data_IF_142551997034
#
_entry.id   IF_142551997034
#
_cell.length_a   1.000
_cell.length_b   1.000
_cell.length_c   1.000
_cell.angle_alpha   90.00
_cell.angle_beta   90.00
_cell.angle_gamma   90.00
#
_symmetry.space_group_name_H-M   'P 1'
#
loop_
_entity.id
_entity.type
_entity.pdbx_description
1 polymer ?
#
# COMPACT_ATOMS: atom_id res chain seq x y z
N UNK A 1 -11.45 -7.63 -4.24
CA UNK A 1 -11.79 -8.31 -5.89
C UNK A 1 -11.36 -7.08 -6.84
N UNK A 2 -10.78 -7.30 -7.97
CA UNK A 2 -10.13 -7.18 -8.79
C UNK A 2 -11.21 -6.61 -10.18
N UNK A 3 -11.15 -5.40 -10.68
CA UNK A 3 -12.44 -5.27 -11.71
C UNK A 3 -11.61 -5.29 -13.64
N UNK A 4 -10.22 -4.85 -13.16
CA UNK A 4 -9.56 -5.11 -14.92
C UNK A 4 -8.15 -6.08 -14.76
N UNK A 5 -7.50 -6.90 -15.79
CA UNK A 5 -6.71 -7.73 -15.59
C UNK A 5 -5.81 -7.51 -16.92
N UNK A 6 -4.85 -7.00 -16.77
CA UNK A 6 -3.99 -6.93 -18.23
C UNK A 6 -2.47 -7.64 -18.18
N UNK A 7 -2.02 -8.74 -18.07
CA UNK A 7 -1.18 -9.34 -18.11
C UNK A 7 0.22 -8.56 -19.44
N UNK A 8 1.43 -8.54 -18.94
CA UNK A 8 2.73 -7.77 -20.10
C UNK A 8 3.73 -8.69 -19.56
N UNK A 9 4.60 -9.12 -20.90
CA UNK A 9 5.71 -9.83 -20.44
C UNK A 9 7.13 -9.38 -20.15
N UNK A 10 6.90 -7.77 -20.62
CA UNK A 10 8.07 -7.08 -20.68
C UNK A 10 7.34 -5.18 -20.55
N UNK A 11 8.03 -4.22 -19.90
CA UNK A 11 8.13 -3.44 -19.89
C UNK A 11 9.30 -2.38 -19.10
N UNK A 12 9.44 -1.21 -19.42
CA UNK A 12 10.72 -0.23 -18.96
C UNK A 12 10.32 1.00 -18.84
N UNK A 13 9.67 1.70 -18.27
CA UNK A 13 9.01 2.79 -18.07
C UNK A 13 8.49 2.98 -16.50
N UNK A 14 8.79 4.39 -15.85
CA UNK A 14 8.14 4.88 -14.54
C UNK A 14 6.56 4.77 -14.96
N UNK A 15 5.60 4.11 -14.34
CA UNK A 15 4.30 4.06 -14.10
C UNK A 15 3.76 5.14 -14.21
N UNK A 16 2.60 5.61 -15.57
CA UNK A 16 1.93 6.97 -15.40
C UNK A 16 1.37 7.54 -13.95
N UNK A 17 0.98 6.19 -13.03
CA UNK A 17 0.70 6.98 -11.63
C UNK A 17 1.30 7.52 -10.60
N UNK A 18 2.48 6.66 -11.26
CA UNK A 18 3.75 6.76 -10.04
C UNK A 18 3.98 8.67 -10.71
N UNK A 19 3.74 9.16 -11.75
CA UNK A 19 4.54 10.17 -12.36
C UNK A 19 3.03 10.99 -12.00
N UNK A 20 1.84 10.83 -11.98
CA UNK A 20 0.88 11.75 -12.09
C UNK A 20 0.80 12.04 -10.35
N UNK A 21 1.45 11.09 -9.49
CA UNK A 21 1.52 11.86 -8.14
C UNK A 21 2.91 12.49 -7.58
N UNK A 22 3.32 13.34 -8.92
CA UNK A 22 4.67 13.65 -8.96
C UNK A 22 6.10 13.46 -8.05
N UNK A 23 5.52 11.84 -7.50
CA UNK A 23 7.10 10.83 -6.99
C UNK A 23 8.38 11.35 -7.72
N UNK A 24 8.36 11.51 -9.05
CA UNK A 24 10.29 11.87 -9.76
C UNK A 24 10.59 13.36 -9.32
N UNK A 25 10.10 14.43 -8.89
CA UNK A 25 9.93 15.75 -8.24
C UNK A 25 10.74 15.24 -7.06
N UNK A 26 10.24 14.60 -6.12
CA UNK A 26 10.77 14.50 -4.78
C UNK A 26 11.63 13.25 -4.28
N UNK A 27 12.42 12.58 -5.53
CA UNK A 27 13.21 11.29 -5.10
C UNK A 27 14.58 11.64 -4.67
N UNK A 28 14.72 13.09 -4.88
CA UNK A 28 16.48 13.69 -4.83
C UNK A 28 16.30 14.29 -3.19
N UNK A 29 15.22 14.76 -2.77
CA UNK A 29 14.93 15.66 -1.69
C UNK A 29 14.37 14.24 -0.49
N UNK A 30 13.80 13.49 -1.17
CA UNK A 30 13.23 12.09 0.03
C UNK A 30 14.52 11.10 0.24
N UNK A 31 15.62 10.81 -0.75
CA UNK A 31 16.56 10.09 -0.99
C UNK A 31 15.32 8.71 -1.77
N UNK A 32 14.97 8.88 -2.34
CA UNK A 32 13.74 7.85 -2.93
C UNK A 32 13.31 6.78 -1.78
N UNK A 33 13.08 7.46 -0.67
CA UNK A 33 11.96 6.72 0.86
C UNK A 33 13.24 5.49 0.98
N UNK A 34 14.49 5.89 1.10
CA UNK A 34 16.16 5.13 1.42
C UNK A 34 15.23 4.51 2.89
N UNK A 35 15.83 3.52 3.47
CA UNK A 35 15.54 2.75 4.47
C UNK A 35 14.28 3.30 5.19
N UNK A 36 13.26 3.42 4.59
CA UNK A 36 11.92 3.20 5.59
C UNK A 36 11.03 2.25 4.73
N UNK A 37 10.64 1.43 6.05
CA UNK A 37 9.84 -0.19 6.27
C UNK A 37 8.66 0.10 5.82
N UNK A 38 8.11 -0.44 4.79
CA UNK A 38 6.57 -0.44 4.28
C UNK A 38 6.20 -1.78 5.04
N UNK A 39 5.36 -2.50 5.58
CA UNK A 39 4.52 -3.51 5.90
C UNK A 39 3.41 -3.49 4.42
N UNK A 40 3.65 -4.57 4.09
CA UNK A 40 2.43 -4.85 3.26
C UNK A 40 1.84 -5.86 3.12
N UNK A 41 0.31 -6.08 4.01
CA UNK A 41 -0.94 -6.72 4.38
C UNK A 41 -1.50 -7.09 3.54
N UNK A 42 -1.22 -8.43 2.84
CA UNK A 42 -1.58 -8.80 1.41
C UNK A 42 -1.92 -10.28 0.83
N UNK A 43 -1.66 -10.58 -0.45
CA UNK A 43 -1.53 -12.28 -0.51
C UNK A 43 -0.47 -12.86 -0.59
N UNK A 44 0.50 -12.12 -0.18
CA UNK A 44 1.89 -12.18 -0.19
C UNK A 44 2.64 -11.73 -1.22
N UNK A 45 4.06 -11.81 -1.71
CA UNK A 45 4.96 -11.25 -2.93
C UNK A 45 6.10 -12.49 -3.40
N UNK A 46 5.92 -11.73 -4.83
CA UNK A 46 6.90 -12.77 -5.25
C UNK A 46 8.38 -12.04 -5.23
N UNK A 47 8.61 -13.11 -4.08
CA UNK A 47 10.28 -12.65 -3.89
C UNK A 47 11.42 -12.63 -4.76
N UNK A 48 11.36 -13.14 -5.70
CA UNK A 48 12.81 -13.56 -6.83
C UNK A 48 12.19 -12.29 -8.27
N UNK A 49 10.90 -11.71 -8.18
CA UNK A 49 10.51 -10.54 -8.97
C UNK A 49 11.93 -9.62 -8.43
N UNK A 50 12.50 -9.28 -10.04
CA UNK A 50 13.53 -8.78 -10.52
C UNK A 50 13.60 -7.11 -9.44
N UNK A 51 12.84 -6.91 -9.72
CA UNK A 51 11.88 -5.46 -9.21
C UNK A 51 12.03 -5.34 -8.19
N UNK A 52 11.76 -6.71 -7.10
CA UNK A 52 11.32 -6.24 -6.16
C UNK A 52 12.39 -6.76 -5.07
N UNK A 53 13.31 -8.54 -5.78
CA UNK A 53 14.04 -8.90 -4.58
C UNK A 53 14.74 -8.56 -3.43
N UNK A 54 15.30 -7.20 -3.61
CA UNK A 54 16.22 -6.50 -3.09
C UNK A 54 15.60 -5.49 -2.41
N UNK A 55 14.04 -5.31 -2.36
CA UNK A 55 13.35 -4.22 -1.34
C UNK A 55 12.87 -5.08 -0.53
N UNK A 56 12.95 -6.29 -0.48
CA UNK A 56 12.09 -7.46 0.94
C UNK A 56 12.81 -7.60 1.44
N UNK A 57 12.70 -7.22 2.58
CA UNK A 57 13.75 -7.88 4.02
C UNK A 57 13.15 -8.22 5.38
N UNK A 58 12.28 -9.22 4.49
CA UNK A 58 11.44 -10.11 5.39
C UNK A 58 10.11 -10.43 5.20
N UNK A 59 9.33 -11.30 5.68
CA UNK A 59 8.24 -11.33 5.45
C UNK A 59 7.54 -12.21 6.53
N UNK A 60 6.41 -12.61 6.75
CA UNK A 60 5.52 -13.84 7.35
C UNK A 60 4.18 -14.25 6.79
N UNK A 61 3.61 -15.45 6.99
CA UNK A 61 2.65 -16.18 6.43
C UNK A 61 1.80 -16.15 7.39
N UNK A 62 0.31 -15.50 7.63
CA UNK A 62 -0.45 -15.73 8.43
C UNK A 62 -1.78 -16.81 7.70
N UNK A 63 -1.61 -17.05 6.53
CA UNK A 63 -3.01 -18.07 6.21
C UNK A 63 -2.72 -19.64 6.07
N UNK A 64 -3.42 -20.01 6.45
CA UNK A 64 -3.61 -21.43 5.43
C UNK A 64 -2.55 -22.05 4.54
N UNK A 65 -2.80 -21.23 3.64
CA UNK A 65 -1.63 -21.39 2.47
C UNK A 65 -0.37 -21.77 2.92
N UNK A 66 0.16 -23.04 1.82
CA UNK A 66 0.93 -24.22 2.01
C UNK A 66 1.44 -24.61 3.48
N UNK A 67 0.29 -25.10 3.94
CA UNK A 67 0.44 -26.44 5.27
C UNK A 67 0.43 -24.71 6.27
N UNK A 68 0.44 -23.36 6.01
CA UNK A 68 0.27 -22.72 7.66
C UNK A 68 1.79 -22.55 7.65
N UNK A 69 3.08 -22.56 6.80
CA UNK A 69 4.20 -22.59 7.24
C UNK A 69 4.30 -20.87 7.15
N UNK A 70 4.58 -20.34 8.14
CA UNK A 70 5.12 -19.22 8.37
C UNK A 70 6.01 -18.17 7.40
N UNK A 71 7.04 -19.20 7.13
CA UNK A 71 8.30 -18.92 6.26
C UNK A 71 7.57 -18.69 5.05
N UNK A 72 6.45 -19.14 4.35
CA UNK A 72 6.31 -19.28 3.16
C UNK A 72 5.02 -18.27 2.63
N UNK A 73 5.51 -17.07 2.54
CA UNK A 73 4.66 -15.58 2.19
C UNK A 73 4.54 -15.20 0.69
N UNK A 74 4.54 -16.59 0.15
CA UNK A 74 4.57 -16.34 -1.82
C UNK A 74 3.00 -16.07 -2.27
N UNK A 75 3.32 -15.00 -3.46
CA UNK A 75 2.31 -14.87 -3.70
C UNK A 75 1.33 -15.84 -4.57
N UNK A 76 -0.11 -16.43 -4.57
CA UNK A 76 -0.26 -17.03 -4.92
C UNK A 76 -2.03 -16.73 -5.52
N UNK A 77 -1.21 -14.80 -5.71
CA UNK A 77 -3.01 -14.47 -6.48
C UNK A 77 -2.56 -13.33 -7.38
N UNK A 78 -1.45 -12.78 -7.28
CA UNK A 78 -0.65 -11.71 -7.84
C UNK A 78 -0.62 -9.94 -7.59
N UNK A 79 -1.94 -10.28 -6.62
CA UNK A 79 -2.36 -8.97 -5.98
C UNK A 79 -1.74 -8.10 -5.35
N UNK A 80 -0.74 -9.13 -3.87
CA UNK A 80 0.47 -8.41 -3.62
C UNK A 80 1.64 -7.88 -3.92
N UNK A 81 2.01 -8.89 -5.33
CA UNK A 81 3.18 -8.56 -5.99
C UNK A 81 2.94 -7.37 -6.62
N UNK A 82 1.87 -6.96 -6.92
CA UNK A 82 1.21 -5.68 -7.64
C UNK A 82 1.17 -4.38 -7.01
N UNK A 83 0.88 -4.56 -5.50
CA UNK A 83 0.73 -3.87 -4.58
C UNK A 83 2.64 -3.40 -4.04
N UNK A 84 3.34 -4.58 -3.83
CA UNK A 84 4.32 -3.87 -3.35
C UNK A 84 5.15 -3.31 -4.67
N UNK A 85 5.32 -3.98 -5.72
CA UNK A 85 6.02 -2.96 -7.30
C UNK A 85 5.49 -1.65 -7.19
N UNK A 86 3.99 -1.32 -6.76
CA UNK A 86 3.64 0.46 -6.86
C UNK A 86 4.28 0.85 -5.52
N UNK A 87 4.60 0.28 -4.72
CA UNK A 87 5.06 1.09 -3.92
C UNK A 87 6.59 1.06 -3.79
N UNK A 88 7.07 -0.12 -4.07
CA UNK A 88 9.21 0.09 -4.04
C UNK A 88 9.57 -0.44 -4.91
N UNK A 89 8.98 -1.13 -6.81
CA UNK A 89 10.06 -1.55 -7.44
C UNK A 89 10.86 -0.70 -7.64
N UNK A 90 12.12 -1.26 -7.77
CA UNK A 90 13.23 -0.48 -8.14
C UNK A 90 13.75 -0.13 -9.13
N UNK A 91 15.02 1.06 -9.23
CA UNK A 91 15.58 1.35 -10.71
C UNK A 91 16.74 0.36 -10.89
N UNK A 92 16.46 -0.68 -11.76
CA UNK A 92 17.67 -1.45 -12.44
C UNK A 92 17.54 -1.36 -13.79
N UNK A 93 17.47 -0.32 -14.49
CA UNK A 93 16.98 -0.39 -15.77
C UNK A 93 16.39 -1.10 -16.62
N UNK A 94 15.55 -1.98 -16.05
CA UNK A 94 14.66 -2.81 -16.73
C UNK A 94 13.30 -2.75 -15.93
N UNK A 95 12.17 -2.87 -16.12
CA UNK A 95 10.94 -2.89 -15.40
C UNK A 95 9.91 -1.72 -15.34
N UNK A 96 9.65 -1.70 -13.90
CA UNK A 96 8.95 -0.58 -13.63
C UNK A 96 9.55 0.11 -11.89
N UNK A 97 9.61 1.55 -12.10
CA UNK A 97 9.52 1.89 -10.69
C UNK A 97 8.39 2.01 -10.10
N UNK A 98 8.67 1.90 -8.59
CA UNK A 98 7.75 2.42 -7.58
C UNK A 98 7.74 3.73 -7.34
N UNK A 99 6.92 4.20 -6.19
CA UNK A 99 6.70 5.40 -5.97
C UNK A 99 8.16 5.71 -4.81
N UNK A 100 8.33 4.99 -3.97
CA UNK A 100 9.22 4.81 -3.39
C UNK A 100 10.54 4.09 -3.84
N UNK A 101 11.45 3.71 -4.74
CA UNK A 101 12.19 2.76 -5.02
C UNK A 101 13.24 2.04 -4.17
N UNK A 102 13.67 2.86 -2.86
CA UNK A 102 14.89 2.56 -2.13
C UNK A 102 14.49 2.32 -0.34
N UNK A 103 12.67 2.43 -0.69
CA UNK A 103 11.90 2.13 0.29
C UNK A 103 11.94 0.44 0.48
N UNK A 104 12.47 -0.11 1.73
CA UNK A 104 12.61 -1.38 2.51
C UNK A 104 10.75 -2.01 2.38
N UNK A 105 10.49 -3.31 2.30
CA UNK A 105 9.29 -3.90 1.99
C UNK A 105 9.10 -5.22 2.84
N UNK A 106 8.15 -5.20 4.80
CA UNK A 106 7.91 -6.07 5.24
C UNK A 106 6.81 -6.64 4.68
N UNK A 107 6.97 -8.00 4.12
CA UNK A 107 5.70 -8.57 3.49
C UNK A 107 4.57 -9.68 4.52
N UNK A 108 3.76 -9.17 4.44
CA UNK A 108 3.01 -10.19 5.49
C UNK A 108 1.55 -10.76 5.09
N UNK A 109 1.62 -11.91 4.72
CA UNK A 109 0.97 -12.84 3.82
C UNK A 109 -0.37 -12.43 5.05
N UNK A 110 -1.43 -11.88 4.58
CA UNK A 110 -2.73 -12.24 5.30
C UNK A 110 -4.19 -12.30 4.31
N UNK A 111 -3.85 -12.88 3.33
CA UNK A 111 -4.95 -13.26 2.19
C UNK A 111 -4.20 -14.42 1.83
N UNK A 112 -5.20 -15.35 1.59
CA UNK A 112 -5.08 -17.04 0.93
C UNK A 112 -5.02 -16.46 -1.38
N UNK A 113 -4.22 -17.25 -1.82
CA UNK A 113 -4.76 -17.00 -3.29
C UNK A 113 -5.79 -16.54 -3.39
N UNK A 114 -7.03 -17.07 -3.11
CA UNK A 114 -8.16 -16.34 -3.63
C UNK A 114 -8.43 -14.71 -3.35
N UNK A 115 -8.17 -14.78 -2.47
CA UNK A 115 -8.01 -13.13 -1.98
C UNK A 115 -9.08 -12.80 -0.59
N UNK A 116 -9.28 -14.07 -0.10
CA UNK A 116 -9.63 -13.54 1.03
C UNK A 116 -8.91 -13.92 2.29
N UNK A 117 -9.51 -13.46 3.59
CA UNK A 117 -8.98 -13.78 4.78
C UNK A 117 -9.30 -13.22 5.61
N UNK A 118 -9.06 -13.38 7.32
CA UNK A 118 -10.00 -13.42 8.65
C UNK A 118 -9.80 -12.25 9.33
N UNK A 119 -10.23 -11.90 9.62
CA UNK A 119 -9.92 -10.51 10.64
C UNK A 119 -8.78 -11.07 11.70
N UNK A 120 -8.31 -11.92 12.32
CA UNK A 120 -7.74 -12.69 13.12
C UNK A 120 -6.57 -12.23 12.74
N UNK A 121 -6.25 -12.97 11.69
CA UNK A 121 -4.84 -12.57 9.99
C UNK A 121 -4.67 -11.34 10.39
N UNK A 122 -5.47 -10.33 9.92
CA UNK A 122 -5.35 -9.00 9.80
C UNK A 122 -4.58 -8.38 11.22
N UNK A 123 -5.77 -8.38 12.08
CA UNK A 123 -4.97 -8.10 13.72
C UNK A 123 -3.79 -8.62 14.24
N UNK A 124 -3.45 -10.00 13.74
CA UNK A 124 -2.21 -10.48 14.66
C UNK A 124 -0.54 -10.45 13.57
N UNK A 125 -1.23 -9.73 11.83
CA UNK A 125 -0.31 -9.21 11.29
C UNK A 125 -0.44 -7.42 11.51
N UNK A 126 -0.73 -6.96 11.72
CA UNK A 126 -1.14 -5.48 12.51
C UNK A 126 -0.16 -5.60 13.99
N UNK A 127 -0.33 -6.23 14.40
CA UNK A 127 0.68 -6.69 15.76
C UNK A 127 1.88 -6.62 15.42
N UNK A 128 2.31 -7.70 14.46
CA UNK A 128 3.25 -8.22 14.05
C UNK A 128 4.33 -7.23 13.64
N UNK A 129 3.71 -6.02 12.54
CA UNK A 129 4.30 -5.36 11.72
C UNK A 129 5.06 -4.28 12.74
N UNK A 130 3.65 -3.64 13.97
CA UNK A 130 4.51 -2.69 14.91
C UNK A 130 5.31 -3.20 15.73
N UNK A 131 5.38 -4.88 16.16
CA UNK A 131 6.64 -5.14 16.92
C UNK A 131 7.67 -5.93 16.09
N UNK A 132 7.72 -5.95 15.04
CA UNK A 132 8.83 -6.12 14.05
C UNK A 132 9.85 -5.62 14.37
N UNK A 133 11.28 -5.97 14.29
CA UNK A 133 11.99 -5.50 13.88
C UNK A 133 12.93 -6.14 13.65
N UNK A 134 13.97 -5.43 12.48
CA UNK A 134 15.04 -5.97 11.72
C UNK A 134 16.53 -6.05 12.26
N UNK A 135 16.99 -6.66 10.93
CA UNK A 135 18.66 -6.84 12.12
C UNK A 135 19.33 -5.69 12.03
N UNK A 136 19.26 -4.63 12.09
CA UNK A 136 19.78 -2.97 11.99
C UNK A 136 18.53 -2.52 12.86
N UNK A 137 17.58 -2.99 13.55
CA UNK A 137 16.57 -2.25 14.47
C UNK A 137 16.00 -1.49 13.23
N UNK A 138 15.71 -1.74 12.19
CA UNK A 138 14.86 -1.36 11.54
C UNK A 138 13.23 -1.82 11.80
N UNK A 139 12.13 -0.85 11.78
CA UNK A 139 11.05 -0.68 12.34
C UNK A 139 10.10 -0.26 11.25
N UNK A 140 8.68 -1.31 11.03
CA UNK A 140 7.54 -0.63 10.18
C UNK A 140 6.90 0.81 10.59
N UNK A 141 7.38 1.79 9.58
CA UNK A 141 6.66 3.00 9.88
C UNK A 141 5.54 3.19 9.02
N UNK A 142 5.13 2.55 8.11
CA UNK A 142 3.94 2.60 7.30
C UNK A 142 3.34 0.77 6.78
N UNK A 143 2.04 0.89 7.46
CA UNK A 143 1.13 -0.10 7.46
C UNK A 143 0.62 -0.26 5.52
N UNK A 144 0.40 -0.49 4.61
CA UNK A 144 -0.23 -0.71 3.69
C UNK A 144 -0.91 -2.13 3.76
N UNK A 145 -2.96 -1.45 3.60
CA UNK A 145 -3.42 -2.47 3.69
C UNK A 145 -4.70 -2.65 1.94
N UNK A 146 -4.43 -3.31 1.12
CA UNK A 146 -5.14 -3.40 0.13
C UNK A 146 -6.79 -4.14 0.01
N UNK A 147 -7.36 -3.80 1.26
CA UNK A 147 -8.27 -5.23 1.72
C UNK A 147 -9.29 -4.38 2.27
N UNK A 148 -10.68 -5.00 2.33
CA UNK A 148 -11.42 -4.78 3.52
C UNK A 148 -12.99 -5.50 3.38
N UNK A 149 -13.66 -5.20 4.74
CA UNK A 149 -14.81 -5.89 4.81
C UNK A 149 -15.86 -5.32 5.59
N UNK A 150 -16.75 -5.56 5.42
CA UNK A 150 -18.27 -5.06 5.87
C UNK A 150 -18.36 -5.02 6.86
N UNK A 151 -17.67 -5.27 8.24
CA UNK A 151 -17.94 -5.45 9.55
C UNK A 151 -16.88 -4.28 10.44
N UNK A 152 -17.71 -3.47 11.16
CA UNK A 152 -16.50 -3.21 12.05
C UNK A 152 -16.27 -4.05 13.23
N UNK A 153 -15.26 -4.24 13.67
CA UNK A 153 -14.50 -5.50 14.36
C UNK A 153 -14.04 -4.45 15.77
N UNK A 154 -14.18 -4.55 16.86
CA UNK A 154 -12.68 -3.71 18.23
C UNK A 154 -11.93 -3.74 18.25
N UNK A 155 -11.44 -5.30 18.12
CA UNK A 155 -10.04 -5.71 18.37
C UNK A 155 -9.58 -5.21 16.85
N UNK A 156 -10.02 -5.02 15.64
CA UNK A 156 -9.10 -4.77 14.35
C UNK A 156 -9.07 -3.05 14.96
N UNK A 157 -10.23 -2.41 15.26
CA UNK A 157 -10.03 -1.00 15.71
C UNK A 157 -8.66 -0.58 16.44
N UNK A 158 -8.77 -1.64 17.67
CA UNK A 158 -7.98 -1.35 18.81
C UNK A 158 -6.26 -1.75 18.03
N UNK A 159 -6.05 -2.56 17.20
CA UNK A 159 -4.52 -2.90 17.06
C UNK A 159 -4.24 -1.77 15.98
N UNK A 160 -5.25 -1.36 15.00
CA UNK A 160 -4.76 -0.19 14.31
C UNK A 160 -4.42 1.25 15.29
N UNK A 161 -5.21 1.69 16.37
CA UNK A 161 -4.90 2.67 17.23
C UNK A 161 -3.74 2.59 17.81
N UNK A 162 -3.39 0.98 17.99
CA UNK A 162 -2.03 0.54 18.98
C UNK A 162 -0.98 0.91 17.96
N UNK A 163 -1.20 0.72 16.67
CA UNK A 163 -0.17 0.80 15.43
C UNK A 163 0.27 2.97 15.13
N UNK A 164 -0.70 3.12 15.38
CA UNK A 164 -0.80 4.78 15.42
C UNK A 164 -0.32 5.22 16.52
N UNK A 165 -0.64 4.78 17.75
CA UNK A 165 0.28 5.40 19.07
C UNK A 165 1.52 5.28 19.02
N UNK A 166 1.78 4.27 18.10
CA UNK A 166 3.58 4.04 17.84
C UNK A 166 4.15 4.70 16.65
N UNK A 167 3.75 5.86 16.52
CA UNK A 167 3.97 6.41 15.13
C UNK A 167 4.27 5.42 13.88
N UNK A 168 3.42 4.44 13.87
CA UNK A 168 2.93 3.44 12.48
C UNK A 168 1.96 4.31 11.82
N UNK A 169 2.28 4.94 10.44
CA UNK A 169 0.79 4.69 9.49
C UNK A 169 0.09 4.17 8.89
N UNK A 170 -1.03 4.28 9.22
CA UNK A 170 -2.02 2.56 8.81
C UNK A 170 -2.83 3.74 7.68
N UNK A 171 -2.00 2.80 6.66
CA UNK A 171 -3.45 3.41 4.97
C UNK A 171 -4.23 2.05 4.56
N UNK A 172 -5.28 2.47 4.19
CA UNK A 172 -6.11 1.38 3.73
C UNK A 172 -6.91 1.86 1.97
N UNK A 173 -7.31 1.01 1.38
CA UNK A 173 -8.10 0.95 0.50
C UNK A 173 -9.44 1.21 1.08
N UNK A 174 -10.51 2.42 0.13
CA UNK A 174 -11.60 2.78 0.83
C UNK A 174 -12.76 1.51 0.66
N UNK A 175 -12.78 0.99 -0.35
CA UNK A 175 -13.44 -0.36 -0.91
C UNK A 175 -13.65 0.01 -2.56
N UNK A 176 -14.77 -1.10 -2.91
CA UNK A 176 -14.66 -1.35 -4.56
C UNK A 176 -16.06 -1.23 -4.63
N UNK A 177 -16.96 -0.84 -3.75
CA UNK A 177 -18.44 -1.30 -3.67
C UNK A 177 -18.97 0.34 -3.94
N UNK A 178 -18.51 0.82 -4.81
CA UNK A 178 -19.02 2.31 -5.32
C UNK A 178 -20.01 2.40 -6.61
N UNK A 179 -20.79 3.41 -6.25
CA UNK A 179 -21.90 2.97 -7.64
C UNK A 179 -21.86 4.56 -8.53
N UNK A 180 -20.85 5.35 -8.62
CA UNK A 180 -20.53 6.61 -9.17
C UNK A 180 -21.42 7.71 -8.27
N UNK A 181 -22.25 7.34 -7.24
CA UNK A 181 -23.15 8.36 -6.90
C UNK A 181 -22.08 8.59 -4.96
N UNK A 182 -21.86 10.12 -5.38
CA UNK A 182 -21.40 10.89 -3.78
C UNK A 182 -22.36 10.59 -2.81
N UNK A 183 -23.80 10.91 -2.80
CA UNK A 183 -24.85 10.32 -2.00
C UNK A 183 -24.90 9.36 -1.42
N UNK A 184 -24.41 8.45 -1.96
CA UNK A 184 -24.58 6.91 -1.05
C UNK A 184 -23.22 7.02 -0.12
N UNK A 185 -23.45 6.05 0.84
CA UNK A 185 -22.34 5.57 1.59
C UNK A 185 -21.75 4.36 1.74
N UNK A 186 -20.80 4.30 1.22
CA UNK A 186 -20.24 2.35 1.45
C UNK A 186 -18.95 2.87 1.90
N UNK A 187 -18.85 1.86 3.26
CA UNK A 187 -18.12 1.61 4.37
C UNK A 187 -17.70 0.36 4.36
N UNK A 188 -16.10 0.39 3.99
CA UNK A 188 -15.36 -0.88 4.21
C UNK A 188 -14.22 -0.73 5.40
N UNK A 189 -14.37 -1.53 6.22
CA UNK A 189 -13.32 -1.49 7.44
C UNK A 189 -11.95 -2.26 7.22
N UNK A 190 -10.55 -2.17 7.27
CA UNK A 190 -10.62 -0.95 8.27
C UNK A 190 -10.33 0.32 7.84
N UNK A 191 -10.68 0.71 6.14
CA UNK A 191 -10.70 2.23 5.85
C UNK A 191 -11.39 2.74 7.03
N UNK A 192 -12.94 2.68 7.02
CA UNK A 192 -13.53 3.87 7.58
C UNK A 192 -13.16 3.92 8.98
N UNK A 193 -11.93 3.75 9.57
CA UNK A 193 -12.07 4.03 10.95
C UNK A 193 -10.95 5.54 10.90
N UNK A 194 -11.38 6.35 11.81
CA UNK A 194 -10.83 7.58 11.79
C UNK A 194 -9.07 7.41 11.72
N UNK A 195 -8.56 7.13 12.27
CA UNK A 195 -7.22 6.96 12.53
C UNK A 195 -6.20 6.10 11.43
N UNK A 196 -7.06 5.79 10.23
CA UNK A 196 -6.32 4.89 8.90
C UNK A 196 -6.72 5.83 7.92
N UNK A 197 -5.42 6.41 7.29
CA UNK A 197 -5.36 7.05 6.17
C UNK A 197 -6.22 6.21 4.61
N UNK A 198 -7.74 6.59 4.57
CA UNK A 198 -8.48 6.26 3.67
C UNK A 198 -8.00 6.27 2.48
N UNK A 199 -8.11 5.24 1.52
CA UNK A 199 -7.91 5.95 -0.01
C UNK A 199 -8.62 5.62 -1.15
N UNK A 200 -9.22 6.34 -1.53
CA UNK A 200 -10.56 6.58 -2.61
C UNK A 200 -9.23 6.32 -4.07
N UNK A 201 -9.88 6.00 -5.39
CA UNK A 201 -9.38 5.45 -7.01
C UNK A 201 -9.49 7.01 -7.29
N UNK A 202 -8.92 7.43 -8.27
CA UNK A 202 -9.34 8.11 -9.23
C UNK A 202 -8.88 6.94 -10.52
N UNK A 203 -8.68 7.44 -11.86
CA UNK A 203 -8.08 7.38 -13.01
C UNK A 203 -7.09 8.36 -13.22
N UNK A 204 -6.39 7.87 -14.64
CA UNK A 204 -5.21 8.74 -15.24
C UNK A 204 -6.08 10.61 -15.31
N UNK A 205 -6.64 10.45 -15.49
CA UNK A 205 -7.54 11.90 -15.78
C UNK A 205 -7.74 12.70 -14.62
N UNK A 206 -7.51 11.95 -13.31
CA UNK A 206 -8.15 12.43 -12.05
C UNK A 206 -9.77 12.43 -12.14
N UNK A 207 -10.47 11.38 -13.00
CA UNK A 207 -12.06 11.42 -12.83
C UNK A 207 -11.53 10.80 -11.44
N UNK A 208 -12.65 10.34 -10.67
CA UNK A 208 -13.31 9.19 -9.47
C UNK A 208 -13.56 8.34 -10.05
N UNK A 209 -12.57 7.19 -9.74
CA UNK A 209 -13.59 5.82 -10.22
C UNK A 209 -14.90 5.27 -9.60
N UNK A 210 -15.91 4.61 -10.83
CA UNK A 210 -17.09 4.60 -10.16
C UNK A 210 -17.09 3.31 -9.53
N UNK A 211 -16.25 2.76 -8.93
CA UNK A 211 -16.21 1.42 -7.98
C UNK A 211 -15.73 1.82 -6.51
N UNK A 212 -14.20 3.21 -6.71
CA UNK A 212 -14.57 3.88 -5.39
C UNK A 212 -15.51 3.62 -4.50
N UNK A 213 -15.58 3.74 -3.47
CA UNK A 213 -16.53 3.74 -2.44
C UNK A 213 -16.58 5.34 -2.03
N UNK A 214 -17.91 5.79 -1.82
CA UNK A 214 -17.89 7.29 -0.67
C UNK A 214 -18.64 7.33 0.41
N UNK A 215 -17.43 7.77 1.09
CA UNK A 215 -18.22 7.98 2.49
C UNK A 215 -17.66 9.51 3.54
N UNK A 216 -17.53 9.33 4.50
CA UNK A 216 -17.09 10.94 5.32
C UNK A 216 -15.77 10.77 5.78
N UNK A 217 -14.99 9.36 5.85
CA UNK A 217 -13.85 8.80 6.17
C UNK A 217 -12.64 9.01 5.14
N UNK A 218 -12.91 9.09 4.26
CA UNK A 218 -11.96 9.34 2.69
C UNK A 218 -10.82 10.73 2.87
N UNK A 219 -9.79 10.21 3.66
CA UNK A 219 -8.80 11.67 3.31
C UNK A 219 -8.33 11.90 2.10
N UNK A 220 -7.84 11.06 1.35
CA UNK A 220 -7.67 11.51 -0.13
C UNK A 220 -7.86 10.23 -1.18
N UNK A 221 -7.47 10.68 -2.31
CA UNK A 221 -7.18 9.97 -3.64
C UNK A 221 -6.11 9.57 -4.53
N UNK A 222 -5.76 8.70 -5.09
CA UNK A 222 -4.76 8.22 -5.51
C UNK A 222 -5.15 7.36 -6.74
N UNK A 223 -4.15 7.44 -8.06
CA UNK A 223 -4.48 6.57 -9.02
C UNK A 223 -4.58 5.19 -9.19
N UNK A 224 -6.42 4.46 -9.14
CA UNK A 224 -6.07 3.47 -8.88
C UNK A 224 -6.60 2.77 -10.21
N UNK A 225 -7.19 2.97 -11.02
CA UNK A 225 -7.97 2.71 -12.35
C UNK A 225 -6.75 2.54 -13.52
N UNK A 226 -6.28 1.97 -14.16
CA UNK A 226 -5.58 1.64 -14.90
C UNK A 226 -4.03 1.21 -14.76
N UNK A 227 -3.90 0.80 -13.58
CA UNK A 227 -2.15 0.47 -12.77
C UNK A 227 -1.24 -0.18 -13.35
N UNK A 228 -0.34 0.15 -13.90
CA UNK A 228 0.72 -1.01 -14.13
C UNK A 228 1.25 -1.18 -13.01
N UNK A 229 2.05 -2.11 -12.64
CA UNK A 229 3.28 -2.26 -11.89
C UNK A 229 3.46 -4.08 -12.12
N UNK A 230 4.44 -4.77 -10.91
CA UNK A 230 5.00 -5.83 -10.91
C UNK A 230 3.92 -7.10 -10.88
N UNK A 231 4.27 -8.09 -11.18
CA UNK A 231 3.12 -9.46 -11.28
C UNK A 231 4.16 -11.23 -11.11
N UNK A 232 3.74 -12.00 -10.58
CA UNK A 232 4.15 -13.41 -10.44
C UNK A 232 4.87 -13.40 -11.53
N UNK A 233 5.91 -14.13 -11.08
CA UNK A 233 6.68 -15.32 -12.52
C UNK A 233 7.63 -13.98 -13.20
N UNK A 234 7.94 -12.95 -12.82
CA UNK A 234 8.82 -12.10 -13.14
C UNK A 234 8.00 -11.17 -14.22
N UNK A 235 6.41 -11.05 -14.10
CA UNK A 235 5.63 -10.72 -15.23
C UNK A 235 5.05 -9.29 -14.44
N UNK A 236 4.48 -8.39 -15.48
CA UNK A 236 3.49 -7.39 -15.01
C UNK A 236 2.43 -7.36 -15.43
N UNK A 237 1.75 -6.51 -14.87
CA UNK A 237 0.00 -6.70 -15.15
C UNK A 237 -0.36 -4.93 -14.53
N UNK A 238 -1.56 -4.82 -15.60
CA UNK A 238 -2.60 -3.62 -15.32
C UNK A 238 -3.38 -3.65 -14.70
N UNK A 239 -3.90 -3.43 -13.25
CA UNK A 239 -4.94 -3.62 -12.32
C UNK A 239 -5.99 -2.26 -12.06
N UNK A 240 -6.83 -2.58 -11.63
CA UNK A 240 -8.32 -1.71 -11.25
C UNK A 240 -8.52 -1.72 -10.01
N UNK A 241 -8.64 -1.14 -9.16
CA UNK A 241 -9.37 -0.60 -8.13
C UNK A 241 -8.72 0.10 -6.96
N UNK A 242 -9.66 0.43 -5.32
CA UNK A 242 -8.83 1.51 -4.84
C UNK A 242 -7.47 0.47 -4.33
N UNK A 243 -7.49 -0.95 -4.09
CA UNK A 243 -6.50 -1.86 -3.52
C UNK A 243 -5.29 -1.21 -4.77
N UNK A 244 -5.28 -0.27 -6.18
CA UNK A 244 -3.89 0.08 -6.50
C UNK A 244 -3.59 1.48 -6.52
N UNK A 245 -4.90 2.03 -6.32
CA UNK A 245 -4.67 3.97 -5.32
C UNK A 245 -4.04 4.13 -3.90
N UNK A 246 -3.93 2.83 -2.94
CA UNK A 246 -3.49 2.77 -1.36
C UNK A 246 -1.83 2.52 -1.82
N UNK A 247 -1.16 1.61 -2.54
CA UNK A 247 0.07 1.63 -2.80
C UNK A 247 0.91 2.79 -3.05
N UNK A 248 0.31 3.79 -4.07
CA UNK A 248 0.84 4.74 -4.55
C UNK A 248 0.94 6.40 -3.29
N UNK A 249 0.04 6.07 -2.04
CA UNK A 249 0.00 6.96 -0.93
C UNK A 249 0.96 6.21 0.33
N UNK A 250 0.75 4.74 0.37
CA UNK A 250 1.92 4.50 0.93
C UNK A 250 3.83 4.42 0.69
N UNK A 251 3.84 4.17 -0.58
CA UNK A 251 4.93 4.57 -1.03
C UNK A 251 5.40 6.13 -1.56
N UNK A 252 4.60 7.01 -0.52
CA UNK A 252 4.78 8.64 -1.22
C UNK A 252 4.54 9.08 0.50
N UNK A 253 4.01 8.53 1.41
CA UNK A 253 4.70 8.51 3.10
C UNK A 253 6.00 7.93 3.07
N UNK A 254 6.53 7.06 2.76
CA UNK A 254 7.78 6.66 2.77
C UNK A 254 8.90 8.22 2.33
N UNK A 255 8.13 8.35 0.78
CA UNK A 255 9.44 9.43 0.87
C UNK A 255 9.14 10.70 1.43
N UNK A 256 7.79 10.92 2.28
CA UNK A 256 7.50 11.92 3.09
C UNK A 256 8.35 12.19 4.12
N UNK A 257 8.22 10.79 4.66
CA UNK A 257 9.25 10.73 6.01
C UNK A 257 10.49 10.81 5.64
N UNK A 258 11.04 10.37 4.98
CA UNK A 258 12.82 10.60 4.44
C UNK A 258 12.70 12.22 4.25
N UNK A 259 12.23 12.50 3.46
CA UNK A 259 12.58 13.97 3.16
C UNK A 259 11.88 14.90 4.40
N UNK A 260 11.30 14.99 5.28
CA UNK A 260 10.94 15.53 6.13
C UNK A 260 11.84 15.28 7.31
N UNK A 261 12.17 14.13 7.89
CA UNK A 261 13.32 13.70 8.73
C UNK A 261 14.64 14.46 7.81
N UNK A 262 14.91 14.12 7.33
CA UNK A 262 16.51 14.99 6.31
C UNK A 262 15.99 16.93 6.79
N UNK A 263 14.88 17.26 6.39
CA UNK A 263 14.82 18.40 6.28
C UNK A 263 14.76 19.35 8.11
N UNK A 264 13.86 18.74 9.04
CA UNK A 264 13.61 18.87 9.95
C UNK A 264 14.88 17.98 11.41
N UNK A 265 15.72 17.40 10.81
CA UNK A 265 17.03 16.79 11.38
C UNK A 265 16.45 16.07 12.80
N UNK A 266 14.80 15.41 12.82
CA UNK A 266 14.43 14.66 13.78
C UNK A 266 13.24 14.15 13.33
N UNK A 267 12.63 12.61 14.02
CA UNK A 267 11.92 11.82 13.35
C UNK A 267 10.69 12.87 13.66
N UNK A 268 9.50 12.55 13.13
CA UNK A 268 7.87 12.94 13.20
C UNK A 268 7.08 11.90 13.35
N UNK A 269 5.94 12.58 14.13
CA UNK A 269 5.07 11.71 14.65
C UNK A 269 4.15 11.48 13.32
N UNK A 270 3.66 10.74 13.85
CA UNK A 270 2.16 9.99 13.19
C UNK A 270 1.16 11.30 12.35
N UNK A 271 0.97 11.64 13.33
CA UNK A 271 -0.09 13.10 13.00
C UNK A 271 0.57 14.45 12.07
N UNK A 272 2.23 14.43 12.83
CA UNK A 272 2.97 15.27 11.56
C UNK A 272 2.89 15.01 10.19
N UNK A 273 3.48 13.30 9.74
CA UNK A 273 3.39 13.13 8.57
C UNK A 273 2.26 13.09 7.60
N UNK A 274 0.88 13.06 8.55
CA UNK A 274 -0.32 12.69 7.85
C UNK A 274 -0.44 14.39 7.69
N UNK A 275 -0.44 15.22 8.14
CA UNK A 275 -0.43 16.80 8.06
C UNK A 275 0.17 17.28 7.01
N UNK A 276 1.23 16.58 6.59
CA UNK A 276 2.82 16.31 5.73
C UNK A 276 2.19 15.94 4.25
N UNK A 277 1.00 14.84 4.31
CA UNK A 277 0.87 14.24 3.15
C UNK A 277 -0.48 14.94 2.50
N UNK A 278 -1.48 15.62 3.52
CA UNK A 278 -2.33 16.49 2.96
C UNK A 278 -2.35 17.65 2.28
N UNK A 279 -0.82 18.23 3.18
CA UNK A 279 -0.50 19.62 2.31
C UNK A 279 0.30 19.27 0.63
N UNK A 280 -0.24 18.41 0.52
CA UNK A 280 0.69 17.65 -0.59
C UNK A 280 -0.36 16.98 -1.49
N UNK A 281 -1.90 17.28 -1.06
CA UNK A 281 -3.07 17.27 -1.98
C UNK A 281 -3.71 18.00 -3.18
N UNK A 282 -4.12 18.13 -3.50
CA UNK A 282 -4.78 19.32 -4.47
C UNK A 282 -6.03 18.73 -4.64
N UNK A 283 -6.66 19.70 -4.52
CA UNK A 283 -8.37 19.67 -4.68
C UNK A 283 -9.02 19.51 -6.29
N UNK A 284 -9.98 18.63 -6.18
CA UNK A 284 -10.47 17.78 -7.32
C UNK A 284 -11.33 18.51 -8.21
N UNK A 285 -12.27 19.01 -7.41
CA UNK A 285 -13.64 19.96 -7.87
C UNK A 285 -14.78 19.04 -7.47
N UNK A 286 -14.65 17.89 -6.61
CA UNK A 286 -15.99 17.34 -6.18
C UNK A 286 -15.98 17.24 -4.62
#
# INVERSE_FOLDING_TARGET
>A
VLFYRKVVEQVNEIPPGVQLIHAPQVWEKSAKGKDIVVAVLDTGCDMNHIDLKDRIIGGRNFTKDYEGDPNIYLDNNGHGTHVAGTIAATENGVGVLGVAPLAKMLVLKVLAGDGSGSYEQIIEAIHYAVNWRGPNKERVRVISMSLGGPQDVPELHEAIQNAVKQDVLVVCAAGNNGDCNDNTEELDFPGAYSEVIEVGAVNLERKIACFSNSNQEIDLVAPGDGILSTYPEGKYAVLSGTSMATPHVAGALALLIKQCEREYGRKLSEPEIYAQLIKRTVPLGY
#
